data_IF_285481280761
#
_entry.id   IF_285481280761
#
_cell.length_a   1.000
_cell.length_b   1.000
_cell.length_c   1.000
_cell.angle_alpha   90.00
_cell.angle_beta   90.00
_cell.angle_gamma   90.00
#
_symmetry.space_group_name_H-M   'P 1'
#
loop_
_entity.id
_entity.type
_entity.pdbx_description
1 polymer ?
#
# COMPACT_ATOMS: atom_id res chain seq x y z
N UNK A 1 -3.68 -23.29 1.95
CA UNK A 1 -3.65 -22.03 1.13
C UNK A 1 -2.97 -21.17 1.61
N UNK A 2 -1.61 -20.38 1.85
CA UNK A 2 -1.37 -19.09 2.29
C UNK A 2 -1.99 -18.23 1.82
N UNK A 3 -2.93 -17.67 2.65
CA UNK A 3 -4.07 -15.92 2.25
C UNK A 3 -2.96 -15.01 2.47
N UNK A 4 -2.04 -14.98 1.79
CA UNK A 4 -1.10 -13.40 1.70
C UNK A 4 -2.17 -12.09 1.47
N UNK A 5 -2.74 -11.54 2.78
CA UNK A 5 -3.28 -10.12 1.92
C UNK A 5 -2.49 -8.95 2.12
N UNK A 6 -1.63 -8.71 0.90
CA UNK A 6 -1.00 -8.18 0.46
C UNK A 6 -1.69 -7.19 0.00
N UNK A 7 -1.80 -6.06 1.04
CA UNK A 7 -2.15 -4.51 0.44
C UNK A 7 -0.99 -3.87 -0.12
N UNK A 8 -1.57 -3.91 -1.21
CA UNK A 8 -0.53 -3.32 -1.80
C UNK A 8 -0.32 -1.28 -1.81
N UNK A 9 0.53 -0.97 -2.46
CA UNK A 9 0.67 0.52 -1.73
C UNK A 9 0.24 0.99 -3.03
N UNK A 10 -0.96 1.57 -3.42
CA UNK A 10 -1.07 2.78 -5.33
C UNK A 10 -0.70 3.95 -4.65
N UNK A 11 -0.06 4.41 -5.39
CA UNK A 11 0.74 5.34 -5.76
C UNK A 11 -0.48 6.32 -6.34
N UNK A 12 -1.45 6.31 -7.13
CA UNK A 12 -2.52 7.28 -7.50
C UNK A 12 -3.07 7.54 -6.37
N UNK A 13 -3.54 6.66 -5.53
CA UNK A 13 -3.95 7.19 -4.22
C UNK A 13 -3.71 7.97 -3.48
N UNK A 14 -2.19 7.45 -2.88
CA UNK A 14 -1.69 8.87 -2.75
C UNK A 14 -1.01 10.02 -3.34
N UNK A 15 -0.77 10.09 -4.64
CA UNK A 15 -1.44 11.27 -5.26
C UNK A 15 -2.34 12.26 -4.83
N UNK A 16 -3.90 11.35 -5.07
CA UNK A 16 -5.02 12.17 -5.08
C UNK A 16 -4.90 12.69 -3.65
N UNK A 17 -4.10 12.24 -2.49
CA UNK A 17 -3.98 13.13 -1.53
C UNK A 17 -2.65 14.16 -0.77
N UNK A 18 -2.42 14.34 -2.07
CA UNK A 18 -1.61 15.30 -2.10
C UNK A 18 -0.11 14.70 -1.44
N UNK A 19 0.37 13.56 -1.81
CA UNK A 19 1.84 12.98 -1.24
C UNK A 19 2.30 13.06 -2.13
N UNK A 20 3.93 13.41 -1.81
CA UNK A 20 4.96 13.93 -2.88
C UNK A 20 5.27 12.01 -3.01
N UNK A 21 5.66 12.09 -4.10
CA UNK A 21 6.98 10.89 -4.64
C UNK A 21 7.82 10.84 -3.89
N UNK A 22 7.98 9.38 -3.70
CA UNK A 22 9.66 9.46 -3.23
C UNK A 22 9.57 8.83 -1.77
N UNK A 23 10.43 9.38 -0.86
CA UNK A 23 10.26 8.82 0.27
C UNK A 23 9.15 8.54 1.15
N UNK A 24 8.03 9.86 0.65
CA UNK A 24 7.07 9.45 1.89
C UNK A 24 6.22 8.21 1.02
N UNK A 25 6.46 7.84 -0.22
CA UNK A 25 5.69 6.48 -0.65
C UNK A 25 6.06 5.66 -0.24
N UNK A 26 7.79 5.55 0.23
CA UNK A 26 8.48 4.84 0.69
C UNK A 26 8.05 4.36 2.25
N UNK A 27 7.74 5.30 2.77
CA UNK A 27 7.09 5.27 4.38
C UNK A 27 5.73 4.45 4.14
N UNK A 28 4.63 5.19 3.48
CA UNK A 28 3.33 4.45 3.61
C UNK A 28 3.40 3.13 3.12
N UNK A 29 4.23 2.89 1.95
CA UNK A 29 4.64 1.59 1.40
C UNK A 29 4.91 0.41 2.35
N UNK A 30 5.90 1.19 3.34
CA UNK A 30 6.13 0.18 4.63
C UNK A 30 4.95 0.36 5.57
N UNK A 31 4.17 0.68 5.31
CA UNK A 31 3.03 0.80 7.30
C UNK A 31 3.01 2.10 7.68
N UNK A 32 4.03 3.03 7.13
CA UNK A 32 4.47 4.13 8.20
C UNK A 32 3.53 5.67 7.70
N UNK A 33 2.70 6.00 8.36
CA UNK A 33 1.91 6.81 8.44
C UNK A 33 3.03 8.45 8.56
N UNK A 34 2.46 9.26 7.31
CA UNK A 34 3.21 10.45 7.03
C UNK A 34 2.53 12.30 6.74
N UNK A 35 2.64 13.19 7.39
CA UNK A 35 2.14 14.03 6.89
C UNK A 35 2.72 15.21 6.22
N UNK A 36 1.61 15.12 5.06
CA UNK A 36 1.23 15.92 3.72
C UNK A 36 0.74 17.43 3.86
N UNK A 37 1.12 18.93 3.95
CA UNK A 37 0.35 19.54 3.86
C UNK A 37 -0.73 19.99 4.96
N UNK A 38 0.71 19.43 5.96
CA UNK A 38 -0.97 19.49 7.52
C UNK A 38 -1.98 18.17 7.44
N UNK A 39 -2.37 17.36 7.20
CA UNK A 39 -2.58 16.46 7.03
C UNK A 39 -1.45 15.47 7.38
N UNK A 40 -2.56 14.42 8.38
CA UNK A 40 -1.88 12.82 8.46
C UNK A 40 -2.49 12.01 7.81
N UNK A 41 -1.73 11.32 6.41
CA UNK A 41 -2.04 10.10 5.71
C UNK A 41 -1.07 9.21 6.15
N UNK A 42 -2.97 7.98 6.27
CA UNK A 42 -1.99 6.56 6.88
C UNK A 42 -2.04 5.60 5.66
N UNK A 43 -1.18 4.68 5.56
CA UNK A 43 -0.45 3.39 4.83
C UNK A 43 -2.16 2.77 4.20
N UNK A 44 -3.21 2.68 4.96
CA UNK A 44 -4.36 2.28 4.89
C UNK A 44 -5.33 2.90 4.04
N UNK A 45 -4.80 4.00 3.69
CA UNK A 45 -5.97 5.35 3.23
C UNK A 45 -5.40 4.83 1.51
N UNK A 46 -4.40 4.96 1.29
CA UNK A 46 -3.40 4.82 0.00
C UNK A 46 -2.98 3.25 -0.38
N UNK A 47 -3.83 2.52 -0.05
CA UNK A 47 -3.19 0.57 -0.17
C UNK A 47 -4.69 0.35 -0.69
N UNK A 48 -4.54 -0.93 -1.65
CA UNK A 48 -5.43 -1.04 -2.20
C UNK A 48 -5.17 -2.46 -1.92
N UNK A 49 -6.70 -3.15 -1.14
CA UNK A 49 -6.12 -4.88 -0.96
C UNK A 49 -6.65 -5.50 -2.43
N UNK A 50 -5.36 -5.90 -2.97
CA UNK A 50 -5.49 -6.80 -3.89
C UNK A 50 -6.34 -8.33 -3.67
N UNK A 51 -6.78 -9.08 -4.05
CA UNK A 51 -7.29 -10.17 -3.68
C UNK A 51 -6.34 -11.16 -4.39
N UNK A 52 -5.44 -11.38 -5.10
CA UNK A 52 -4.58 -12.27 -6.08
C UNK A 52 -4.41 -13.59 -4.99
N UNK A 53 -5.53 -14.25 -5.76
CA UNK A 53 -5.64 -16.00 -4.93
C UNK A 53 -4.48 -16.08 -5.97
N UNK A 54 -3.05 -16.80 -5.79
CA UNK A 54 -2.11 -17.30 -5.79
C UNK A 54 -2.35 -18.65 -5.92
N UNK A 55 -2.95 -19.33 -7.13
CA UNK A 55 -2.79 -21.22 -7.05
C UNK A 55 -1.89 -21.72 -6.62
N UNK A 56 -1.72 -21.77 -5.05
CA UNK A 56 -0.89 -22.79 -4.84
C UNK A 56 -1.14 -24.61 -5.43
N UNK A 57 -0.43 -24.38 -6.72
CA UNK A 57 -0.66 -25.82 -7.13
C UNK A 57 0.23 -26.98 -6.72
N UNK A 58 0.23 -28.08 -5.95
CA UNK A 58 1.40 -28.48 -5.92
C UNK A 58 2.08 -28.73 -6.67
N UNK A 59 3.39 -28.31 -6.31
CA UNK A 59 4.82 -28.70 -6.77
C UNK A 59 5.07 -30.33 -6.56
N UNK A 60 4.73 -31.06 -7.24
CA UNK A 60 5.20 -32.47 -7.83
C UNK A 60 6.67 -33.16 -7.78
#
# INVERSE_FOLDING_TARGET
>A
AVIARETAFDPGLAAKRGVPEGPAFGRLANGEAVEVDGKTVRPVQVSRETRERFPIGPSE
#
